data_IF_028617813086
#
_entry.id   IF_028617813086
#
_cell.length_a   1.000
_cell.length_b   1.000
_cell.length_c   1.000
_cell.angle_alpha   90.00
_cell.angle_beta   90.00
_cell.angle_gamma   90.00
#
_symmetry.space_group_name_H-M   'P 1'
#
loop_
_entity.id
_entity.type
_entity.pdbx_description
1 polymer ?
#
# COMPACT_ATOMS: atom_id res chain seq x y z
N UNK A 1 11.88 -12.02 2.46
CA UNK A 1 10.36 -10.88 1.31
C UNK A 1 10.29 -10.16 2.52
N UNK A 2 9.91 -10.00 3.99
CA UNK A 2 9.84 -9.01 4.37
C UNK A 2 11.05 -7.27 4.17
N UNK A 3 12.11 -7.98 3.86
CA UNK A 3 13.54 -7.03 3.68
C UNK A 3 12.98 -6.19 2.53
N UNK A 4 12.19 -6.92 1.14
CA UNK A 4 12.10 -6.20 0.05
C UNK A 4 10.60 -4.92 0.56
N UNK A 5 10.15 -5.05 1.82
CA UNK A 5 9.38 -3.84 2.26
C UNK A 5 10.28 -2.13 2.13
N UNK A 6 11.59 -2.33 2.04
CA UNK A 6 12.71 -1.32 1.82
C UNK A 6 12.98 -0.75 0.56
N UNK A 7 12.61 0.60 0.36
CA UNK A 7 12.51 0.66 -0.97
C UNK A 7 13.96 1.66 -1.21
N UNK A 8 14.83 1.22 -2.51
CA UNK A 8 16.02 1.87 -2.83
C UNK A 8 15.83 2.96 -3.08
N UNK A 9 14.52 4.05 -2.87
CA UNK A 9 14.42 5.80 -2.56
C UNK A 9 13.96 5.90 -4.21
N UNK A 10 13.96 5.33 -4.97
CA UNK A 10 13.25 5.58 -6.52
C UNK A 10 11.70 5.61 -6.52
N UNK A 11 10.97 5.83 -7.13
CA UNK A 11 9.54 5.87 -7.38
C UNK A 11 8.89 4.84 -7.28
N UNK A 12 9.61 3.70 -8.60
CA UNK A 12 9.23 2.52 -8.72
C UNK A 12 9.54 1.43 -7.33
N UNK A 13 10.41 1.83 -6.95
CA UNK A 13 11.04 0.58 -5.30
C UNK A 13 9.98 1.03 -4.27
N UNK A 14 9.55 2.08 -3.99
CA UNK A 14 8.64 2.74 -3.59
C UNK A 14 7.55 1.80 -3.49
N UNK A 15 6.42 1.76 -4.73
CA UNK A 15 5.09 1.26 -5.16
C UNK A 15 5.96 -0.18 -5.17
N UNK A 16 6.75 -1.01 -5.16
CA UNK A 16 7.25 -2.32 -5.25
C UNK A 16 7.04 -2.95 -4.09
N UNK A 17 7.72 -1.85 -3.01
CA UNK A 17 7.81 -2.30 -1.79
C UNK A 17 6.47 -1.93 -0.94
N UNK A 18 5.45 -0.74 -1.35
CA UNK A 18 3.72 -1.05 -0.79
C UNK A 18 3.49 -2.21 -1.22
N UNK A 19 3.70 -2.19 -2.73
CA UNK A 19 2.77 -3.74 -2.96
C UNK A 19 3.48 -4.91 -2.26
N UNK A 20 4.47 -4.79 -1.67
CA UNK A 20 5.33 -6.10 -0.83
C UNK A 20 4.54 -6.05 0.46
N UNK A 21 4.09 -4.77 1.18
CA UNK A 21 3.92 -4.80 2.23
C UNK A 21 2.24 -5.33 2.26
N UNK A 22 1.80 -5.03 1.14
CA UNK A 22 0.10 -5.41 0.94
C UNK A 22 0.30 -6.62 1.68
N UNK A 23 0.70 -7.70 0.63
CA UNK A 23 0.98 -8.60 0.07
C UNK A 23 1.38 -9.45 1.70
N UNK A 24 2.77 -9.12 2.15
CA UNK A 24 3.06 -10.17 3.45
C UNK A 24 1.73 -9.83 4.77
N UNK A 25 0.78 -8.72 4.84
CA UNK A 25 0.23 -8.04 6.08
C UNK A 25 -1.60 -9.32 4.97
N UNK A 26 -1.90 -8.95 3.97
CA UNK A 26 -2.80 -9.99 3.64
C UNK A 26 -2.56 -11.58 4.07
N UNK A 27 -1.50 -12.27 3.44
CA UNK A 27 -1.67 -13.57 3.86
C UNK A 27 -2.04 -13.80 5.94
N UNK A 28 -0.99 -13.48 6.61
CA UNK A 28 -1.03 -13.43 8.14
C UNK A 28 -2.62 -13.22 8.53
N UNK A 29 -3.08 -11.45 7.80
CA UNK A 29 -4.49 -11.42 8.25
C UNK A 29 -5.53 -12.42 8.35
N UNK A 30 -5.81 -12.62 6.74
CA UNK A 30 -6.54 -14.12 6.27
C UNK A 30 -6.09 -15.60 7.43
N UNK A 31 -4.93 -15.79 7.51
CA UNK A 31 -4.86 -16.60 8.64
C UNK A 31 -5.23 -16.77 9.90
N UNK A 32 -4.92 -15.65 10.21
CA UNK A 32 -5.15 -15.01 11.98
C UNK A 32 -7.09 -14.68 11.94
N UNK A 33 -8.03 -14.24 10.96
CA UNK A 33 -9.21 -13.97 10.90
C UNK A 33 -9.92 -15.58 10.98
N UNK A 34 -9.07 -16.51 10.06
CA UNK A 34 -9.71 -17.90 9.68
C UNK A 34 -9.44 -18.75 11.08
N UNK A 35 -8.27 -18.56 11.79
CA UNK A 35 -8.47 -18.86 13.06
C UNK A 35 -8.61 -18.65 14.17
N UNK A 36 -9.27 -17.09 14.34
CA UNK A 36 -10.18 -16.90 15.26
C UNK A 36 -11.47 -16.67 14.79
N UNK A 37 -12.20 -17.56 13.69
CA UNK A 37 -13.70 -17.11 13.44
C UNK A 37 -14.16 -15.74 12.83
N UNK A 38 -12.98 -15.21 12.59
CA UNK A 38 -13.41 -13.56 12.40
C UNK A 38 -13.69 -13.86 10.74
N UNK A 39 -14.49 -12.72 10.18
CA UNK A 39 -14.63 -12.50 8.87
C UNK A 39 -14.06 -11.55 8.76
N UNK A 40 -12.65 -11.96 7.28
CA UNK A 40 -11.71 -10.93 6.72
C UNK A 40 -12.54 -10.02 5.50
N UNK A 41 -12.53 -8.87 5.52
CA UNK A 41 -12.71 -8.10 4.84
C UNK A 41 -12.23 -7.68 3.34
N UNK A 42 -12.40 -8.95 2.75
CA UNK A 42 -11.80 -8.87 1.39
C UNK A 42 -11.81 -7.81 0.70
N UNK A 43 -13.50 -7.41 0.54
CA UNK A 43 -13.80 -5.96 -0.07
C UNK A 43 -13.26 -4.93 0.59
N UNK A 44 -12.77 -4.66 1.73
CA UNK A 44 -12.19 -3.23 2.35
C UNK A 44 -10.63 -3.18 1.45
N UNK A 45 -9.89 -4.49 2.11
CA UNK A 45 -8.60 -4.37 1.48
C UNK A 45 -8.19 -4.31 -0.44
N UNK A 46 -9.51 -5.24 -1.13
CA UNK A 46 -9.53 -4.74 -2.74
C UNK A 46 -9.45 -3.55 -2.79
N UNK A 47 -10.74 -2.57 -2.12
CA UNK A 47 -10.74 -0.71 -2.09
C UNK A 47 -9.78 -0.02 -1.90
N UNK A 48 -9.02 -0.95 -0.68
CA UNK A 48 -7.59 0.01 -0.30
C UNK A 48 -6.50 -0.19 -1.54
N UNK A 49 -6.30 -0.90 -2.44
CA UNK A 49 -5.35 -1.63 -3.19
C UNK A 49 -5.69 -0.86 -4.34
N UNK A 50 -7.27 -0.63 -5.11
CA UNK A 50 -7.97 -0.08 -6.42
C UNK A 50 -7.38 1.30 -5.68
N UNK A 51 -7.55 1.90 -4.44
CA UNK A 51 -7.38 3.68 -3.90
C UNK A 51 -5.92 3.78 -4.39
N UNK A 52 -4.59 2.66 -4.19
CA UNK A 52 -3.42 3.21 -4.17
C UNK A 52 -2.87 2.93 -5.37
N UNK A 53 -3.32 2.24 -6.31
CA UNK A 53 -3.48 1.86 -7.71
C UNK A 53 -4.04 3.21 -8.71
N UNK A 54 -4.95 3.99 -8.23
CA UNK A 54 -5.17 5.40 -8.26
C UNK A 54 -4.04 6.26 -7.76
N UNK A 55 -3.60 5.98 -6.87
CA UNK A 55 -2.69 7.76 -6.33
C UNK A 55 -1.63 7.13 -7.01
N UNK A 56 -0.87 6.01 -7.36
CA UNK A 56 -0.23 5.60 -8.51
C UNK A 56 0.52 6.30 -10.04
N UNK A 57 -1.03 6.05 -10.35
CA UNK A 57 -1.17 6.69 -11.67
C UNK A 57 -1.47 8.36 -11.66
N UNK A 58 -2.06 8.78 -10.65
CA UNK A 58 -2.27 10.09 -10.53
C UNK A 58 -0.66 10.38 -10.82
N UNK A 59 -0.47 11.79 -11.91
CA UNK A 59 1.20 12.39 -11.81
C UNK A 59 0.34 13.27 -10.57
N UNK A 60 1.23 13.82 -9.76
CA UNK A 60 1.90 14.71 -8.51
C UNK A 60 2.36 15.84 -10.02
N UNK A 61 0.84 16.69 -10.07
CA UNK A 61 1.06 18.08 -10.68
C UNK A 61 2.07 18.69 -9.81
N UNK A 62 2.66 19.90 -10.66
CA UNK A 62 3.64 20.53 -9.95
C UNK A 62 3.25 21.73 -8.57
N UNK A 63 2.03 21.56 -8.51
CA UNK A 63 0.90 22.51 -7.49
C UNK A 63 0.65 21.11 -6.38
N UNK A 64 0.43 19.77 -6.65
CA UNK A 64 0.22 18.78 -5.32
C UNK A 64 1.83 18.66 -5.02
N UNK A 65 2.90 18.75 -5.30
CA UNK A 65 4.54 18.57 -4.67
C UNK A 65 4.66 20.09 -4.11
N UNK A 66 3.69 21.32 -4.29
CA UNK A 66 4.11 22.57 -3.37
C UNK A 66 2.94 22.58 -2.48
N UNK A 67 2.03 22.10 -2.34
CA UNK A 67 1.16 22.03 -1.12
C UNK A 67 1.83 20.71 0.02
N UNK A 68 2.49 19.96 -0.55
CA UNK A 68 3.35 18.71 0.24
C UNK A 68 4.57 19.45 1.12
N UNK A 69 5.39 20.07 0.12
CA UNK A 69 6.58 21.14 0.81
C UNK A 69 6.01 22.40 1.86
N UNK A 70 4.62 23.01 1.68
CA UNK A 70 3.99 23.70 2.81
C UNK A 70 4.26 23.55 3.83
N UNK A 71 3.50 21.73 4.25
CA UNK A 71 3.22 21.06 5.44
C UNK A 71 4.54 20.65 6.38
N UNK A 72 5.40 21.25 5.75
CA UNK A 72 6.85 20.66 6.74
C UNK A 72 8.01 21.85 6.92
#
# INVERSE_FOLDING_TARGET
QYAATYSGSNYRDIWEAVDTMCNLFHTPAVTVAAYFDFSYRQDEEDGMREYLEIVKKSKPTKNDMLEFSLLF
#
